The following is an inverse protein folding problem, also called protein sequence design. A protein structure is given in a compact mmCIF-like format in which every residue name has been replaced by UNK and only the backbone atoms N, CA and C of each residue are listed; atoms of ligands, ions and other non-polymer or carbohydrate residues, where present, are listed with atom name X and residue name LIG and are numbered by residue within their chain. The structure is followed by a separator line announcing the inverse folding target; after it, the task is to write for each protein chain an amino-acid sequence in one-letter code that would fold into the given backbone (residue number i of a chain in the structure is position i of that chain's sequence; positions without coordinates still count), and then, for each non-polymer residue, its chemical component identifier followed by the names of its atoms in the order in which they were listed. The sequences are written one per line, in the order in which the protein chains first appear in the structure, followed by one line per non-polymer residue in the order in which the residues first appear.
data_IF_551826161277
#
_entry.id   IF_551826161277
#
_cell.length_a   1.000
_cell.length_b   1.000
_cell.length_c   1.000
_cell.angle_alpha   90.00
_cell.angle_beta   90.00
_cell.angle_gamma   90.00
#
_symmetry.space_group_name_H-M   'P 1'
#
loop_
_entity.id
_entity.type
_entity.pdbx_description
1 polymer ?
#
# COMPACT_ATOMS: atom_id res chain seq x y z
N UNK A 1 -15.38 6.03 16.74
CA UNK A 1 -15.43 5.68 15.19
C UNK A 1 -14.25 4.72 14.94
N UNK A 2 -14.63 3.46 14.93
CA UNK A 2 -13.65 2.65 14.85
C UNK A 2 -13.25 1.87 13.30
N UNK A 3 -11.85 1.76 13.55
CA UNK A 3 -10.97 1.69 11.94
C UNK A 3 -11.36 1.63 10.67
N UNK A 4 -11.77 2.42 9.92
CA UNK A 4 -12.86 2.26 9.15
C UNK A 4 -11.73 1.37 8.23
N UNK A 5 -10.60 0.94 8.25
CA UNK A 5 -10.12 0.05 7.26
C UNK A 5 -8.60 -0.91 7.88
N UNK A 6 -9.19 -2.18 7.72
CA UNK A 6 -8.00 -3.12 8.57
C UNK A 6 -6.83 -3.03 7.30
N UNK A 7 -6.88 -2.76 6.79
CA UNK A 7 -5.30 -2.46 6.01
C UNK A 7 -4.35 -1.42 6.59
N UNK A 8 -4.92 -0.29 6.93
CA UNK A 8 -4.62 0.69 7.59
C UNK A 8 -4.33 0.42 8.90
N UNK A 9 -4.87 -0.09 9.71
CA UNK A 9 -5.08 -1.01 10.75
C UNK A 9 -3.80 -1.41 11.13
N UNK A 10 -3.91 -2.78 10.29
CA UNK A 10 -2.63 -4.06 10.53
C UNK A 10 -1.04 -3.30 9.55
N UNK A 11 -1.08 -2.14 8.94
CA UNK A 11 0.13 -1.59 8.40
C UNK A 11 0.64 -0.37 9.32
N UNK A 12 -0.50 0.23 10.25
CA UNK A 12 0.31 1.33 10.72
C UNK A 12 0.69 0.17 12.24
N UNK A 13 -0.16 -1.09 12.63
CA UNK A 13 0.42 -1.28 14.30
C UNK A 13 1.24 -2.75 14.14
N UNK A 14 1.14 -3.07 12.78
CA UNK A 14 2.18 -4.46 12.71
C UNK A 14 2.43 -4.71 11.36
N UNK A 15 3.54 -3.63 10.72
CA UNK A 15 3.98 -3.30 9.70
C UNK A 15 4.85 -4.82 9.04
N UNK A 16 5.65 -5.09 9.60
CA UNK A 16 6.73 -5.80 9.93
C UNK A 16 6.26 -7.36 9.89
N UNK A 17 5.36 -7.81 10.64
CA UNK A 17 4.64 -8.58 10.47
C UNK A 17 3.32 -9.30 9.28
N UNK A 18 3.14 -8.36 8.67
CA UNK A 18 2.03 -8.16 7.41
C UNK A 18 3.33 -8.45 6.20
N UNK A 19 4.45 -7.55 6.51
CA UNK A 19 5.62 -8.09 5.29
C UNK A 19 5.91 -9.61 5.21
N UNK A 20 6.44 -9.91 6.75
CA UNK A 20 6.67 -11.24 6.54
C UNK A 20 5.63 -12.12 6.29
N UNK A 21 4.77 -12.33 6.60
CA UNK A 21 3.17 -12.66 6.16
C UNK A 21 3.13 -13.15 4.09
N UNK A 22 3.22 -12.08 4.01
CA UNK A 22 2.88 -11.97 2.38
C UNK A 22 4.04 -12.07 1.43
N UNK A 23 5.49 -12.12 1.76
CA UNK A 23 6.28 -11.88 1.14
C UNK A 23 7.42 -13.11 1.63
N UNK A 24 7.48 -12.90 2.86
CA UNK A 24 8.50 -14.07 3.39
C UNK A 24 9.98 -13.72 3.68
N UNK A 25 9.68 -12.44 3.81
CA UNK A 25 10.77 -11.40 4.11
C UNK A 25 10.50 -11.14 5.89
N UNK A 26 12.00 -11.47 6.70
CA UNK A 26 12.29 -10.32 7.36
C UNK A 26 12.51 -8.79 7.04
N UNK A 27 12.01 -7.73 7.45
CA UNK A 27 12.14 -6.73 7.64
C UNK A 27 13.21 -6.10 8.59
N UNK A 28 14.29 -5.75 9.10
CA UNK A 28 14.92 -5.00 9.82
C UNK A 28 13.91 -3.43 10.58
N UNK A 29 13.64 -2.70 9.26
CA UNK A 29 13.55 -1.49 9.16
C UNK A 29 11.97 -1.26 8.23
N UNK A 30 11.38 -0.46 8.91
CA UNK A 30 9.99 -0.47 8.22
C UNK A 30 9.31 0.28 8.53
N UNK A 31 8.89 1.41 7.86
CA UNK A 31 7.75 2.65 7.95
C UNK A 31 6.85 2.59 7.58
N UNK A 32 5.83 3.37 7.73
CA UNK A 32 4.20 3.81 7.00
C UNK A 32 4.35 4.82 6.69
N UNK A 33 4.60 5.15 5.26
CA UNK A 33 5.06 6.41 4.13
C UNK A 33 3.54 7.13 4.69
N UNK A 34 3.07 7.80 5.52
CA UNK A 34 1.60 8.93 5.50
C UNK A 34 1.51 9.72 4.14
N UNK A 35 2.06 9.27 2.46
CA UNK A 35 1.64 10.14 1.74
C UNK A 35 0.29 9.73 0.94
N UNK A 36 -0.33 10.56 1.25
CA UNK A 36 -1.69 10.66 0.75
C UNK A 36 -1.38 10.83 -1.43
N UNK A 37 -1.50 9.46 -2.03
CA UNK A 37 -1.43 9.66 -3.87
C UNK A 37 -2.55 10.14 -3.83
N UNK A 38 -2.76 11.20 -4.46
CA UNK A 38 -4.07 12.16 -4.92
C UNK A 38 -5.19 10.62 -5.54
N UNK A 39 -6.02 10.53 -5.40
CA UNK A 39 -7.08 9.49 -5.39
C UNK A 39 -7.65 9.57 -6.80
N UNK A 40 -7.76 11.12 -7.45
CA UNK A 40 -8.26 10.99 -9.03
C UNK A 40 -7.65 10.52 -9.78
N UNK A 41 -8.12 9.66 -11.21
CA UNK A 41 -9.24 9.05 -10.68
C UNK A 41 -9.01 7.21 -10.15
N UNK A 42 -8.41 7.45 -9.54
CA UNK A 42 -7.58 6.00 -9.20
C UNK A 42 -8.17 5.69 -7.55
N UNK A 43 -9.77 5.11 -7.18
CA UNK A 43 -9.66 4.79 -6.11
C UNK A 43 -9.67 3.28 -5.75
N UNK A 44 -8.82 3.22 -4.56
CA UNK A 44 -8.43 2.01 -3.61
C UNK A 44 -8.87 2.64 -2.39
N UNK A 45 -10.13 1.68 -1.98
CA UNK A 45 -10.60 1.59 0.00
C UNK A 45 -9.41 2.17 1.15
N UNK A 46 -8.72 1.66 0.52
CA UNK A 46 -6.97 2.58 1.53
C UNK A 46 -6.01 1.76 1.01
N UNK A 47 -5.08 2.41 0.41
CA UNK A 47 -3.64 2.66 -0.18
C UNK A 47 -2.93 3.15 1.23
N UNK A 48 -1.97 2.15 2.09
CA UNK A 48 -0.92 1.85 2.71
C UNK A 48 0.10 1.65 2.07
N UNK A 49 1.59 2.59 2.24
CA UNK A 49 2.65 2.26 1.48
C UNK A 49 3.94 2.29 2.78
N UNK A 50 4.34 0.76 2.74
CA UNK A 50 5.03 0.50 3.92
C UNK A 50 6.60 0.58 3.30
N UNK A 51 7.66 1.49 3.66
CA UNK A 51 9.07 1.92 2.83
C UNK A 51 9.93 0.49 3.96
N UNK A 52 10.32 -0.24 3.48
CA UNK A 52 11.77 -0.84 3.67
C UNK A 52 13.36 -0.02 2.78
N UNK A 53 14.24 -0.91 3.47
CA UNK A 53 15.55 -0.03 3.00
C UNK A 53 15.87 -0.44 1.38
N UNK A 54 15.14 -1.10 0.90
CA UNK A 54 15.35 -1.53 -0.74
C UNK A 54 13.98 -1.05 -1.47
N UNK A 55 13.33 -1.28 -1.05
CA UNK A 55 11.58 -0.88 -1.78
C UNK A 55 10.56 -0.11 -1.16
N UNK A 56 9.50 0.18 -1.85
CA UNK A 56 8.33 0.72 -0.81
C UNK A 56 7.37 -0.46 -1.55
N UNK A 57 6.92 -1.17 -0.42
CA UNK A 57 5.74 -1.92 -0.27
C UNK A 57 4.10 -0.95 -0.89
N UNK A 58 3.24 -1.57 -1.81
CA UNK A 58 2.28 -0.95 -1.68
C UNK A 58 0.93 -2.03 -1.36
N UNK A 59 0.30 -1.34 -0.47
CA UNK A 59 -0.89 -2.47 -0.09
C UNK A 59 -2.30 -1.80 -0.38
N UNK A 60 -3.28 -2.63 -0.39
CA UNK A 60 -4.55 -2.33 -0.46
C UNK A 60 -5.47 -3.57 -0.41
N UNK A 61 -6.25 -3.77 0.24
CA UNK A 61 -7.48 -4.39 0.47
C UNK A 61 -8.72 -4.19 -0.18
N UNK A 62 -9.03 -5.10 -1.25
CA UNK A 62 -10.33 -5.01 -1.97
C UNK A 62 -11.56 -5.50 -1.67
N UNK A 63 -13.20 -5.17 -1.46
CA UNK A 63 -14.32 -5.64 -1.05
C UNK A 63 -14.17 -7.11 -2.49
N UNK A 64 -14.22 -6.19 -3.46
CA UNK A 64 -14.42 -6.90 -4.88
C UNK A 64 -13.50 -7.32 -5.47
N UNK A 65 -13.40 -8.31 -6.31
CA UNK A 65 -11.78 -8.64 -7.23
C UNK A 65 -11.63 -8.07 -8.78
N UNK A 66 -13.15 -7.51 -8.58
CA UNK A 66 -13.06 -6.59 -10.53
C UNK A 66 -13.07 -5.03 -9.61
N UNK A 67 -11.96 -3.97 -10.35
CA UNK A 67 -11.48 -2.76 -9.97
C UNK A 67 -11.89 -1.92 -12.01
N UNK A 68 -12.31 -0.94 -11.77
CA UNK A 68 -12.39 0.08 -12.71
C UNK A 68 -11.45 1.08 -11.91
N UNK A 69 -10.75 1.83 -13.02
CA UNK A 69 -9.59 0.95 -14.15
C UNK A 69 -9.02 -0.33 -13.44
N UNK A 70 -8.92 -1.18 -14.39
CA UNK A 70 -8.11 -2.80 -14.34
C UNK A 70 -7.25 -2.88 -13.35
N UNK A 71 -7.14 -3.59 -12.03
CA UNK A 71 -6.00 -3.18 -11.45
C UNK A 71 -4.65 -3.76 -11.37
N UNK A 72 -4.11 -4.36 -12.89
CA UNK A 72 -2.76 -3.87 -13.51
C UNK A 72 -2.74 -2.67 -13.99
N UNK A 73 -3.53 -1.90 -14.67
CA UNK A 73 -3.06 -0.67 -15.23
C UNK A 73 -3.06 0.69 -13.95
N UNK A 74 -4.49 0.17 -12.86
CA UNK A 74 -3.65 0.96 -11.68
C UNK A 74 -2.61 0.73 -10.83
N UNK A 75 -2.14 -1.16 -10.35
CA UNK A 75 -0.70 -0.92 -9.90
C UNK A 75 0.28 -0.07 -10.79
N UNK A 76 0.27 -0.32 -11.83
CA UNK A 76 0.94 0.37 -12.68
C UNK A 76 1.30 1.76 -12.50
N UNK A 77 -0.33 2.52 -12.60
CA UNK A 77 -0.31 4.45 -12.41
C UNK A 77 0.12 4.65 -11.00
N UNK A 78 -0.10 3.64 -9.37
CA UNK A 78 0.97 4.20 -8.79
C UNK A 78 2.63 3.66 -8.34
N UNK A 79 2.85 2.80 -8.98
CA UNK A 79 4.06 2.74 -9.49
C UNK A 79 4.66 3.88 -10.51
N UNK A 80 4.19 3.79 -11.20
CA UNK A 80 4.85 5.71 -11.88
C UNK A 80 4.87 7.10 -10.93
N UNK A 81 4.24 6.97 -9.94
CA UNK A 81 3.70 8.17 -9.05
C UNK A 81 4.86 7.86 -8.03
N UNK A 82 4.87 6.98 -7.11
CA UNK A 82 6.11 6.42 -6.68
C UNK A 82 7.44 7.06 -6.77
N UNK A 83 7.77 6.67 -8.06
CA UNK A 83 8.98 6.93 -8.94
C UNK A 83 9.45 8.32 -9.09
N UNK A 84 8.22 9.15 -9.29
CA UNK A 84 8.52 10.44 -9.61
C UNK A 84 8.73 10.64 -8.38
N UNK A 85 8.12 10.41 -7.06
CA UNK A 85 7.95 11.29 -5.85
C UNK A 85 8.99 10.89 -4.75
N UNK A 86 9.96 9.37 -5.16
CA UNK A 86 11.16 9.02 -4.18
C UNK A 86 12.18 8.35 -5.11
N UNK A 87 12.34 8.85 -6.32
CA UNK A 87 13.85 8.52 -7.23
C UNK A 87 14.21 9.62 -7.60
#
# INVERSE_FOLDING_TARGET
MAYDNICKYLAENYPADLVRWLHGIEVTEISVLKTELNTEPIHADSLTLLQTPNQILQWEFQTLPASKPSLPLRMLKYWVRLKEKYN
#
